data_IF_084012586213
#
_entry.id   IF_084012586213
#
_cell.length_a   1.000
_cell.length_b   1.000
_cell.length_c   1.000
_cell.angle_alpha   90.00
_cell.angle_beta   90.00
_cell.angle_gamma   90.00
#
_symmetry.space_group_name_H-M   'P 1'
#
loop_
_entity.id
_entity.type
_entity.pdbx_description
1 polymer ?
#
# COMPACT_ATOMS: atom_id res chain seq x y z
N UNK A 1 -1.73 -17.93 -19.80
CA UNK A 1 -1.14 -18.31 -18.53
C UNK A 1 -0.55 -17.09 -17.93
N UNK A 2 -1.28 -16.65 -16.79
CA UNK A 2 -0.80 -15.50 -16.17
C UNK A 2 -0.13 -15.89 -15.15
N UNK A 3 1.43 -16.02 -15.05
CA UNK A 3 1.98 -16.62 -14.00
C UNK A 3 2.09 -15.45 -12.71
N UNK A 4 0.97 -15.54 -11.76
CA UNK A 4 0.75 -14.52 -10.64
C UNK A 4 2.35 -14.54 -10.27
N UNK A 5 3.12 -15.54 -9.85
CA UNK A 5 4.45 -15.33 -9.27
C UNK A 5 5.14 -14.28 -10.01
N UNK A 6 5.01 -14.31 -11.19
CA UNK A 6 6.31 -13.61 -12.48
C UNK A 6 5.27 -12.04 -12.13
N UNK A 7 4.36 -11.82 -12.45
CA UNK A 7 4.08 -10.60 -12.15
C UNK A 7 5.05 -9.81 -10.80
N UNK A 8 4.30 -10.57 -9.51
CA UNK A 8 4.73 -9.71 -8.46
C UNK A 8 6.53 -9.48 -8.43
N UNK A 9 7.52 -10.44 -9.73
CA UNK A 9 8.71 -10.17 -9.49
C UNK A 9 9.28 -8.83 -10.50
N UNK A 10 8.38 -8.45 -11.27
CA UNK A 10 8.50 -7.73 -12.38
C UNK A 10 8.47 -6.53 -12.27
N UNK A 11 7.92 -5.93 -11.12
CA UNK A 11 7.22 -4.28 -11.36
C UNK A 11 6.14 -3.47 -12.00
N UNK A 12 6.07 -4.56 -12.97
CA UNK A 12 4.53 -4.30 -14.06
C UNK A 12 3.70 -4.92 -13.92
N UNK A 13 2.59 -4.12 -13.40
CA UNK A 13 0.94 -4.38 -12.76
C UNK A 13 1.11 -5.30 -11.82
N UNK A 14 0.62 -5.09 -10.38
CA UNK A 14 0.80 -5.68 -9.20
C UNK A 14 -0.98 -6.39 -9.36
N UNK A 15 -1.86 -5.95 -9.78
CA UNK A 15 -3.45 -6.31 -9.69
C UNK A 15 -3.27 -7.34 -11.68
N UNK A 16 -3.76 -8.86 -11.39
CA UNK A 16 -4.45 -9.33 -12.20
C UNK A 16 -5.40 -8.85 -13.15
N UNK A 17 -4.94 -8.65 -14.42
CA UNK A 17 -6.08 -7.58 -15.77
C UNK A 17 -7.61 -8.28 -16.28
N UNK A 18 -7.04 -10.06 -15.46
CA UNK A 18 -8.60 -10.40 -16.23
C UNK A 18 -8.55 -11.84 -15.56
N UNK A 19 -10.08 -12.45 -14.74
CA UNK A 19 -10.42 -13.68 -14.54
C UNK A 19 -9.48 -14.61 -14.08
N UNK A 20 -8.87 -14.79 -13.14
CA UNK A 20 -8.14 -16.33 -13.37
C UNK A 20 -8.34 -17.53 -13.80
N UNK A 21 -8.30 -18.21 -14.95
CA UNK A 21 -9.20 -19.43 -14.94
C UNK A 21 -7.70 -20.42 -14.68
N UNK A 22 -8.20 -21.26 -13.50
CA UNK A 22 -7.10 -22.12 -12.77
C UNK A 22 -7.55 -23.29 -13.14
N UNK A 23 -6.66 -23.95 -13.91
CA UNK A 23 -6.43 -25.22 -14.84
C UNK A 23 -5.44 -26.11 -13.86
N UNK A 24 -5.91 -26.86 -13.01
CA UNK A 24 -4.74 -28.18 -12.31
C UNK A 24 -3.89 -27.21 -11.00
N UNK A 25 -4.12 -28.29 -9.99
CA UNK A 25 -3.54 -27.98 -8.76
C UNK A 25 -2.25 -27.71 -8.59
N UNK A 26 -1.73 -26.41 -8.53
CA UNK A 26 -0.52 -26.35 -8.25
C UNK A 26 0.07 -27.39 -6.89
N UNK A 27 1.26 -27.56 -7.56
CA UNK A 27 2.40 -27.70 -6.19
C UNK A 27 2.50 -27.29 -4.96
N UNK A 28 2.74 -27.76 -4.02
CA UNK A 28 2.59 -26.86 -2.30
C UNK A 28 4.13 -25.97 -2.39
N UNK A 29 5.42 -26.24 -3.19
CA UNK A 29 6.12 -25.93 -3.10
C UNK A 29 6.55 -24.09 -3.30
N UNK A 30 6.26 -23.35 -4.79
CA UNK A 30 6.03 -22.79 -5.30
C UNK A 30 5.63 -21.21 -4.06
N UNK A 31 4.28 -22.24 -3.66
CA UNK A 31 3.20 -20.94 -2.53
C UNK A 31 4.35 -20.35 -1.10
N UNK A 32 5.09 -21.43 -0.31
CA UNK A 32 5.43 -20.86 0.57
C UNK A 32 6.97 -19.96 0.58
N UNK A 33 7.55 -20.18 -0.40
CA UNK A 33 8.53 -19.34 -1.07
C UNK A 33 7.71 -17.81 -0.87
N UNK A 34 6.78 -17.76 -1.86
CA UNK A 34 6.09 -16.43 -1.79
C UNK A 34 5.23 -16.18 -1.42
N UNK A 35 5.14 -17.05 -0.36
CA UNK A 35 4.42 -16.38 0.87
C UNK A 35 5.45 -16.03 2.32
N UNK A 36 6.22 -16.15 2.21
CA UNK A 36 7.36 -16.00 3.32
C UNK A 36 8.32 -14.87 2.28
N UNK A 37 7.95 -14.69 1.23
CA UNK A 37 8.54 -13.31 0.47
C UNK A 37 7.89 -11.79 0.77
N UNK A 38 6.71 -12.54 0.57
CA UNK A 38 5.28 -11.56 0.71
C UNK A 38 5.66 -10.86 2.37
N UNK A 39 5.57 -11.82 3.11
CA UNK A 39 5.89 -11.47 4.55
C UNK A 39 7.14 -10.53 5.04
N UNK A 40 8.26 -10.64 4.07
CA UNK A 40 9.65 -10.56 4.55
C UNK A 40 9.51 -9.09 4.06
N UNK A 41 8.46 -8.79 2.78
CA UNK A 41 8.04 -7.51 2.22
C UNK A 41 7.57 -6.12 3.12
N UNK A 42 6.12 -7.01 3.71
CA UNK A 42 5.28 -6.96 4.88
C UNK A 42 6.23 -6.06 6.09
N UNK A 43 7.59 -6.76 6.50
CA UNK A 43 8.15 -6.21 7.19
C UNK A 43 8.96 -5.35 7.64
N UNK A 44 9.67 -5.54 6.03
CA UNK A 44 10.44 -4.57 5.47
C UNK A 44 9.54 -2.91 5.21
N UNK A 45 8.51 -2.94 4.84
CA UNK A 45 7.64 -2.01 4.76
C UNK A 45 7.65 -1.34 6.18
N UNK A 46 6.87 -2.19 6.59
CA UNK A 46 6.51 -1.67 8.49
C UNK A 46 7.88 -1.34 9.19
N UNK A 47 8.91 -2.05 8.62
CA UNK A 47 10.39 -0.94 9.36
C UNK A 47 10.71 0.46 9.20
N UNK A 48 10.54 0.13 7.41
CA UNK A 48 11.39 1.03 7.20
C UNK A 48 10.06 2.59 7.30
N UNK A 49 8.40 2.32 7.61
CA UNK A 49 7.36 3.37 7.90
C UNK A 49 7.96 3.78 9.19
N UNK A 50 8.44 3.21 10.52
CA UNK A 50 8.61 3.40 11.62
C UNK A 50 9.70 4.53 11.97
N UNK A 51 10.95 3.85 10.80
CA UNK A 51 11.88 4.63 10.98
C UNK A 51 11.57 6.39 10.47
N UNK A 52 10.61 5.90 9.20
CA UNK A 52 10.42 7.30 8.63
C UNK A 52 9.81 8.19 9.64
N UNK A 53 8.51 7.27 10.21
CA UNK A 53 7.91 7.97 11.36
C UNK A 53 8.93 8.98 12.09
N UNK A 54 9.69 7.99 12.99
CA UNK A 54 10.92 8.88 14.11
C UNK A 54 11.69 10.04 13.03
N UNK A 55 11.96 9.80 12.21
CA UNK A 55 12.55 10.87 11.16
C UNK A 55 11.54 12.20 11.22
N UNK A 56 10.33 11.76 10.88
CA UNK A 56 9.52 13.21 10.36
C UNK A 56 9.35 13.30 11.68
N UNK A 57 9.00 12.78 12.67
CA UNK A 57 8.92 13.63 14.29
C UNK A 57 9.92 14.14 14.76
N UNK A 58 10.67 13.78 15.02
CA UNK A 58 12.20 14.79 14.65
C UNK A 58 12.29 16.23 13.83
N UNK A 59 12.02 15.85 12.65
CA UNK A 59 12.32 17.01 11.82
C UNK A 59 11.24 18.17 12.16
N UNK A 60 9.42 17.83 12.11
CA UNK A 60 8.75 18.43 12.95
C UNK A 60 8.67 18.85 13.80
N UNK A 61 9.29 18.40 15.18
CA UNK A 61 9.55 18.94 15.92
C UNK A 61 10.80 20.33 16.11
N UNK A 62 11.58 19.84 15.19
CA UNK A 62 13.10 20.61 15.10
C UNK A 62 12.32 22.48 14.10
N UNK A 63 11.45 21.93 13.46
CA UNK A 63 10.79 22.95 12.67
C UNK A 63 9.93 23.77 13.25
N UNK A 64 9.26 23.35 14.89
CA UNK A 64 7.82 23.65 15.08
C UNK A 64 6.66 23.96 14.56
N UNK A 65 6.48 22.15 14.47
CA UNK A 65 5.50 22.13 13.51
C UNK A 65 4.40 21.37 14.10
N UNK A 66 3.48 21.76 14.32
CA UNK A 66 2.63 20.88 15.67
C UNK A 66 2.34 19.91 14.97
N UNK A 67 2.48 18.55 16.10
CA UNK A 67 1.79 17.29 16.27
C UNK A 67 0.98 16.88 16.83
N UNK A 68 -0.03 18.19 17.49
CA UNK A 68 -1.00 17.73 17.92
C UNK A 68 -2.19 17.74 17.39
N UNK A 69 -1.97 17.49 15.96
CA UNK A 69 -3.52 17.29 15.54
C UNK A 69 -2.36 15.99 14.18
N UNK A 70 -3.56 15.43 13.33
CA UNK A 70 -3.08 14.36 12.17
C UNK A 70 -2.61 15.38 10.84
N UNK A 71 -1.67 14.64 10.63
CA UNK A 71 -1.24 15.54 9.21
C UNK A 71 -1.21 14.42 8.13
N UNK A 72 -2.16 14.37 7.27
CA UNK A 72 -2.02 13.95 6.22
C UNK A 72 -1.62 14.27 5.05
N UNK A 73 -0.24 13.68 4.55
CA UNK A 73 0.27 13.56 3.47
C UNK A 73 -0.06 12.74 2.27
N UNK A 74 0.10 13.46 1.06
CA UNK A 74 -0.24 12.52 -0.25
C UNK A 74 0.72 13.15 -1.19
N UNK A 75 0.77 12.12 -1.96
CA UNK A 75 1.52 12.09 -3.42
C UNK A 75 0.30 12.69 -4.24
N UNK A 76 0.71 13.91 -4.98
CA UNK A 76 -0.25 14.54 -5.96
C UNK A 76 0.13 14.62 -7.28
N UNK A 77 -0.84 14.44 -8.27
CA UNK A 77 -0.91 14.54 -9.23
C UNK A 77 0.39 14.31 -10.72
N UNK A 78 1.32 15.65 -9.60
CA UNK A 78 2.33 15.93 -10.41
C UNK A 78 3.67 14.91 -9.88
N UNK A 79 3.72 14.37 -8.47
CA UNK A 79 4.52 13.62 -8.32
C UNK A 79 4.94 14.01 -6.83
N UNK A 80 4.71 15.57 -6.57
CA UNK A 80 4.72 16.19 -5.50
C UNK A 80 4.27 15.59 -4.05
N UNK A 81 5.10 15.85 -2.93
CA UNK A 81 3.89 15.62 -2.08
C UNK A 81 3.54 17.04 -1.26
N UNK A 82 1.95 16.55 -0.82
CA UNK A 82 1.45 17.92 -0.61
C UNK A 82 0.40 17.42 0.86
N UNK A 83 0.04 18.50 1.85
CA UNK A 83 -0.99 18.05 2.67
C UNK A 83 -2.16 18.28 2.51
N UNK A 84 -3.17 17.45 2.74
CA UNK A 84 -4.47 17.33 2.40
C UNK A 84 -5.17 17.79 3.35
N UNK A 85 -6.13 17.97 3.46
CA UNK A 85 -7.18 19.27 4.41
C UNK A 85 -6.41 20.59 4.81
N UNK A 86 -6.98 20.96 5.76
CA UNK A 86 -6.47 22.49 6.14
C UNK A 86 -5.54 22.13 7.12
N UNK A 87 -4.14 22.18 7.73
CA UNK A 87 -3.75 21.70 8.37
C UNK A 87 -2.82 23.41 8.44
N UNK A 88 -3.02 23.57 10.19
CA UNK A 88 -2.15 25.16 10.01
C UNK A 88 -0.62 25.22 9.45
N UNK A 89 0.21 24.04 9.74
CA UNK A 89 1.29 23.93 9.44
C UNK A 89 1.38 23.40 7.60
N UNK A 90 0.44 23.53 6.91
CA UNK A 90 0.79 22.64 5.66
C UNK A 90 1.86 23.02 4.88
N UNK A 91 1.86 24.36 4.75
CA UNK A 91 2.77 25.36 3.71
C UNK A 91 3.76 24.77 4.05
N UNK A 92 4.68 25.11 5.62
CA UNK A 92 5.73 24.44 6.63
C UNK A 92 6.21 22.92 5.61
N UNK A 93 5.43 22.37 5.92
CA UNK A 93 5.30 20.55 6.01
C UNK A 93 5.60 20.13 4.08
N UNK A 94 4.81 21.36 3.39
CA UNK A 94 5.09 21.04 2.33
C UNK A 94 6.78 21.49 1.58
N UNK A 95 7.27 22.61 1.99
CA UNK A 95 8.23 23.32 1.95
C UNK A 95 9.63 22.35 2.47
N UNK A 96 9.40 21.50 3.09
CA UNK A 96 10.46 20.33 3.73
C UNK A 96 10.79 19.60 2.47
N UNK A 97 9.57 19.21 2.08
CA UNK A 97 9.62 18.18 0.68
C UNK A 97 10.39 19.07 0.12
N UNK A 98 10.14 19.89 -0.54
CA UNK A 98 10.54 20.64 -1.91
C UNK A 98 12.44 21.01 -1.16
N UNK A 99 12.47 21.18 -0.25
CA UNK A 99 13.67 21.33 -0.06
C UNK A 99 14.81 20.26 0.28
N UNK A 100 14.16 19.07 0.86
CA UNK A 100 14.85 18.23 1.47
C UNK A 100 14.65 16.83 0.48
N UNK A 101 15.58 16.75 -0.65
CA UNK A 101 15.33 15.35 -1.50
C UNK A 101 15.31 14.20 -0.98
N UNK A 102 15.45 13.79 0.35
CA UNK A 102 16.23 12.90 0.41
C UNK A 102 14.99 12.14 1.60
N UNK A 103 14.35 13.44 2.02
CA UNK A 103 12.90 13.28 2.37
C UNK A 103 12.14 12.88 1.65
N UNK A 104 12.01 13.62 0.23
CA UNK A 104 11.00 13.72 -0.84
C UNK A 104 11.01 12.03 -1.32
N UNK A 105 12.14 11.19 -1.47
CA UNK A 105 12.65 10.26 -1.96
C UNK A 105 12.47 9.01 -1.11
N UNK A 106 12.48 9.30 0.19
CA UNK A 106 11.90 8.42 1.40
C UNK A 106 10.62 8.30 1.86
N UNK A 107 10.10 9.36 1.52
CA UNK A 107 8.52 9.72 1.41
C UNK A 107 7.82 8.59 0.01
N UNK A 108 8.14 9.03 -1.28
CA UNK A 108 8.40 7.83 -2.32
C UNK A 108 8.22 6.65 -2.37
N UNK A 109 9.76 6.13 -1.46
CA UNK A 109 9.71 4.78 -0.96
C UNK A 109 8.87 3.92 0.07
N UNK A 110 8.70 4.71 1.03
CA UNK A 110 7.66 4.49 1.87
C UNK A 110 6.22 4.26 1.44
N UNK A 111 5.93 4.79 0.59
CA UNK A 111 4.58 5.22 0.11
C UNK A 111 4.55 4.17 -0.77
N UNK A 112 5.21 4.08 -1.46
CA UNK A 112 5.16 3.09 -2.80
C UNK A 112 5.42 1.37 -1.88
N UNK A 113 6.58 1.22 -1.10
CA UNK A 113 6.23 -0.17 -0.45
C UNK A 113 5.01 -0.40 0.40
N UNK A 114 4.43 0.11 1.17
CA UNK A 114 2.87 0.14 1.65
C UNK A 114 1.88 -0.28 0.77
N UNK A 115 2.27 0.76 -0.33
CA UNK A 115 1.37 0.15 -1.32
C UNK A 115 0.81 -1.28 -1.94
N UNK A 116 2.22 -1.30 -2.79
CA UNK A 116 2.37 -2.98 -2.55
C UNK A 116 2.22 -4.16 -1.61
N UNK A 117 2.62 -3.76 -0.47
CA UNK A 117 2.16 -4.91 0.46
C UNK A 117 0.41 -4.66 0.47
N UNK A 118 -0.48 -3.82 0.56
CA UNK A 118 -1.95 -4.01 0.62
C UNK A 118 -2.53 -4.32 -0.82
N UNK A 119 -1.65 -4.07 -1.70
CA UNK A 119 -1.65 -4.73 -3.07
C UNK A 119 -1.86 -6.04 -3.53
N UNK A 120 -0.56 -6.95 -2.68
CA UNK A 120 -0.05 -7.89 -2.19
C UNK A 120 -1.56 -9.13 -1.65
N UNK A 121 -2.15 -8.00 -0.41
CA UNK A 121 -3.01 -8.52 0.44
C UNK A 121 -4.32 -8.61 -0.31
N UNK A 122 -4.52 -7.64 -0.98
CA UNK A 122 -6.01 -7.44 -1.77
C UNK A 122 -5.68 -8.92 -2.04
N UNK A 123 -4.37 -8.96 -3.51
CA UNK A 123 -4.48 -10.44 -4.83
C UNK A 123 -4.36 -11.88 -4.18
N UNK A 124 -3.76 -11.51 -2.81
CA UNK A 124 -3.93 -13.12 -1.85
C UNK A 124 -4.90 -13.09 -1.36
N UNK A 125 -5.93 -12.41 -1.30
CA UNK A 125 -7.11 -13.43 -0.69
C UNK A 125 -8.46 -13.10 -2.37
N UNK A 126 -7.65 -13.06 -3.35
CA UNK A 126 -8.88 -13.17 -4.48
C UNK A 126 -8.25 -14.37 -5.14
N UNK A 127 -6.64 -14.50 -5.04
CA UNK A 127 -6.38 -16.35 -5.36
C UNK A 127 -7.56 -16.94 -4.49
N UNK A 128 -7.51 -16.85 -2.91
CA UNK A 128 -7.71 -17.82 -1.96
C UNK A 128 -9.18 -18.13 -2.54
N UNK A 129 -9.90 -16.63 -3.17
CA UNK A 129 -11.42 -16.72 -2.38
C UNK A 129 -11.70 -17.52 -4.14
N UNK A 130 -10.81 -17.21 -5.02
CA UNK A 130 -11.32 -17.57 -6.25
C UNK A 130 -10.61 -19.44 -6.50
N UNK A 131 -9.73 -19.80 -5.72
CA UNK A 131 -9.43 -21.13 -5.48
C UNK A 131 -10.87 -22.29 -5.09
N UNK A 132 -11.90 -21.33 -4.24
CA UNK A 132 -12.94 -21.79 -3.34
C UNK A 132 -14.20 -21.71 -4.22
N UNK A 133 -13.90 -21.02 -5.56
CA UNK A 133 -15.74 -20.16 -5.97
C UNK A 133 -16.02 -21.61 -6.95
N UNK A 134 -17.48 -21.80 -6.87
CA UNK A 134 -17.56 -22.96 -7.36
C UNK A 134 -18.33 -22.67 -9.07
N UNK A 135 -17.93 -23.04 -9.73
CA UNK A 135 -18.20 -22.27 -11.49
C UNK A 135 -17.94 -21.02 -11.67
N UNK A 136 -18.35 -21.01 -13.18
CA UNK A 136 -17.71 -19.32 -13.74
C UNK A 136 -18.38 -18.41 -12.85
N UNK A 137 -19.73 -18.26 -12.76
CA UNK A 137 -20.89 -17.36 -11.88
C UNK A 137 -19.87 -17.02 -10.18
N UNK A 138 -19.55 -17.55 -9.83
CA UNK A 138 -18.55 -18.00 -8.57
C UNK A 138 -17.43 -17.20 -8.62
N UNK A 139 -16.60 -17.57 -9.74
CA UNK A 139 -15.19 -16.63 -10.03
C UNK A 139 -15.78 -15.35 -10.66
N UNK A 140 -16.57 -14.66 -11.14
CA UNK A 140 -16.84 -13.52 -11.87
C UNK A 140 -17.62 -12.73 -10.31
N UNK A 141 -18.20 -13.12 -9.51
CA UNK A 141 -18.46 -12.67 -8.47
C UNK A 141 -16.97 -11.96 -7.53
N UNK A 142 -16.57 -13.20 -7.46
CA UNK A 142 -15.13 -12.67 -6.46
C UNK A 142 -13.93 -11.97 -7.79
N UNK A 143 -14.16 -11.81 -8.45
CA UNK A 143 -13.34 -11.06 -9.24
C UNK A 143 -13.97 -9.20 -9.70
N UNK A 144 -15.31 -9.50 -9.74
CA UNK A 144 -15.74 -8.28 -9.09
C UNK A 144 -15.58 -7.77 -7.89
N UNK A 145 -15.79 -8.35 -6.71
CA UNK A 145 -15.49 -7.85 -5.44
C UNK A 145 -13.50 -7.23 -5.30
N UNK A 146 -12.80 -8.18 -5.78
CA UNK A 146 -11.50 -8.08 -6.11
C UNK A 146 -11.43 -6.81 -7.05
N UNK A 147 -12.30 -6.28 -7.88
CA UNK A 147 -11.68 -5.45 -9.08
C UNK A 147 -12.40 -4.13 -8.10
N UNK A 148 -13.03 -4.07 -7.16
CA UNK A 148 -14.13 -2.88 -5.86
C UNK A 148 -12.75 -2.47 -4.99
N UNK A 149 -12.07 -3.51 -4.70
CA UNK A 149 -11.26 -3.32 -3.90
C UNK A 149 -10.32 -2.72 -4.59
N UNK A 150 -9.66 -3.19 -5.36
CA UNK A 150 -8.52 -2.34 -6.02
C UNK A 150 -8.62 -1.00 -6.30
N UNK A 151 -9.73 -1.08 -7.00
CA UNK A 151 -10.25 0.51 -7.06
C UNK A 151 -10.50 1.89 -6.02
N UNK A 152 -10.70 0.90 -4.72
CA UNK A 152 -10.87 1.82 -3.52
C UNK A 152 -9.51 1.70 -3.07
N UNK A 153 -8.46 1.15 -2.74
CA UNK A 153 -7.79 0.94 -2.28
C UNK A 153 -6.33 2.06 -2.91
N UNK A 154 -6.54 2.13 -4.49
CA UNK A 154 -6.03 2.98 -5.35
C UNK A 154 -6.20 4.60 -5.15
N UNK A 155 -7.42 4.33 -4.85
CA UNK A 155 -8.26 6.15 -4.21
C UNK A 155 -7.40 6.82 -2.74
N UNK A 156 -6.51 5.60 -2.08
CA UNK A 156 -6.21 5.84 -1.05
C UNK A 156 -4.53 5.69 -0.82
N UNK A 157 -4.25 5.18 -2.00
CA UNK A 157 -3.08 4.82 -2.58
C UNK A 157 -1.91 6.50 -2.46
N UNK A 158 -0.72 6.85 -1.95
CA UNK A 158 -0.09 7.64 -2.21
C UNK A 158 0.02 8.39 -0.96
N UNK A 159 -1.14 7.78 -0.03
CA UNK A 159 -1.49 8.89 1.18
C UNK A 159 -0.55 7.98 2.89
N UNK A 160 -0.20 9.05 3.62
CA UNK A 160 0.41 8.74 4.75
C UNK A 160 -0.19 9.41 5.60
N UNK A 161 -0.49 9.26 7.11
CA UNK A 161 -1.43 10.13 7.92
C UNK A 161 -0.11 9.80 9.13
N UNK A 162 0.47 11.40 9.51
CA UNK A 162 0.73 10.97 10.89
C UNK A 162 0.43 11.82 11.70
N UNK A 163 0.06 10.88 12.40
CA UNK A 163 -0.91 10.90 14.11
C UNK A 163 -0.34 10.37 15.33
N UNK A 164 -0.42 11.03 16.44
CA UNK A 164 1.13 10.61 17.90
C UNK A 164 2.22 10.47 17.60
N UNK A 165 2.90 10.41 17.09
CA UNK A 165 4.06 9.87 15.86
C UNK A 165 3.98 8.90 15.76
N UNK A 166 2.86 8.10 15.29
CA UNK A 166 3.29 6.91 14.33
C UNK A 166 2.08 7.52 12.72
N UNK A 167 2.86 6.92 12.06
CA UNK A 167 2.92 7.31 10.18
C UNK A 167 1.96 6.00 10.02
N UNK A 168 1.03 5.99 9.48
CA UNK A 168 0.02 5.16 8.74
C UNK A 168 -0.42 5.32 7.43
N UNK A 169 -0.42 4.05 6.55
CA UNK A 169 -0.87 4.20 5.16
C UNK A 169 -1.95 4.04 5.13
N UNK A 170 -3.24 5.06 3.82
CA UNK A 170 -4.27 4.51 3.96
C UNK A 170 -4.35 3.47 3.44
N UNK A 171 -4.20 3.08 2.82
CA UNK A 171 -3.75 1.64 1.70
C UNK A 171 -4.29 0.96 2.84
N UNK A 172 -3.15 0.59 3.40
CA UNK A 172 -2.91 -0.75 4.10
C UNK A 172 -3.91 -0.77 5.40
N UNK A 173 -4.08 0.58 5.72
CA UNK A 173 -5.72 0.68 6.53
C UNK A 173 -6.65 0.09 6.27
N UNK A 174 -6.67 0.92 5.06
CA UNK A 174 -8.04 0.36 4.38
C UNK A 174 -8.12 -1.44 4.04
N UNK A 175 -6.83 -1.65 3.82
CA UNK A 175 -6.65 -3.45 2.96
C UNK A 175 -7.18 -3.92 4.81
N UNK A 176 -6.51 -3.74 5.56
CA UNK A 176 -6.53 -4.63 6.97
C UNK A 176 -8.00 -4.80 7.60
N UNK A 177 -8.64 -3.20 6.94
CA UNK A 177 -10.11 -3.43 7.59
C UNK A 177 -11.24 -3.84 6.83
N UNK A 178 -11.08 -3.96 5.18
CA UNK A 178 -11.80 -4.13 4.01
C UNK A 178 -12.03 -6.05 3.97
N UNK A 179 -10.60 -6.69 4.80
CA UNK A 179 -10.09 -7.44 4.71
C UNK A 179 -10.77 -8.46 5.83
N UNK A 180 -11.48 -7.86 6.63
CA UNK A 180 -12.05 -8.43 7.81
C UNK A 180 -12.75 -8.72 8.23
N UNK A 181 -14.08 -8.28 6.62
CA UNK A 181 -15.22 -8.67 6.93
C UNK A 181 -15.65 -9.72 6.27
#
# INVERSE_FOLDING_TARGET
MFDAASAMAAGTAIFPQAPVVLEGGAAAGPRAEIERKAETMAALAARDTQRFARHLVRMFDEEGIQLGRAIVMALLPDGSVGVVGAHPDKIRVERLFVEDELLFHTFHTVVRQNDMVASAEICRRYLQESYGAAGNHGRMAVWRRYRALCDQMESLAGRLTLASGRLMSGALDFTATALAQ
#
